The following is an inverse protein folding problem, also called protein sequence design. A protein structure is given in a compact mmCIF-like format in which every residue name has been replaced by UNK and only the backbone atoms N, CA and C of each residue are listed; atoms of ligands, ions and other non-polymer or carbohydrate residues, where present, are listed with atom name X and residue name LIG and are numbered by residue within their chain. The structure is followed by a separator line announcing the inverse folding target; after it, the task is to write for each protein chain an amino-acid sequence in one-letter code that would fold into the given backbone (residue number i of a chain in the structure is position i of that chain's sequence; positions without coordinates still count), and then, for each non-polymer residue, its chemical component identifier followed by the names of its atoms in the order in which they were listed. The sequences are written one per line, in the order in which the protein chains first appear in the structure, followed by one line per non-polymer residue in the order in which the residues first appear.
data_IF_614124148879
#
_entry.id   IF_614124148879
#
_cell.length_a   1.000
_cell.length_b   1.000
_cell.length_c   1.000
_cell.angle_alpha   90.00
_cell.angle_beta   90.00
_cell.angle_gamma   90.00
#
_symmetry.space_group_name_H-M   'P 1'
#
loop_
_entity.id
_entity.type
_entity.pdbx_description
1 polymer ?
#
# COMPACT_ATOMS: atom_id res chain seq x y z
N UNK A 1 46.35 -55.70 -24.48
CA UNK A 1 45.73 -54.21 -25.37
C UNK A 1 45.33 -54.29 -23.40
N UNK A 2 45.26 -53.22 -23.82
CA UNK A 2 44.40 -52.84 -22.27
C UNK A 2 43.47 -51.76 -22.68
N UNK A 3 42.24 -52.18 -22.24
CA UNK A 3 41.31 -51.12 -21.52
C UNK A 3 41.00 -50.87 -20.95
N UNK A 4 40.75 -49.58 -21.18
CA UNK A 4 40.64 -47.75 -20.59
C UNK A 4 38.97 -47.90 -20.56
N UNK A 5 39.18 -48.04 -18.95
CA UNK A 5 37.75 -47.64 -18.39
C UNK A 5 37.89 -46.22 -17.88
N UNK A 6 36.39 -45.64 -18.64
CA UNK A 6 36.19 -43.93 -18.85
C UNK A 6 35.84 -43.58 -16.97
N UNK A 7 35.55 -42.87 -16.08
CA UNK A 7 35.22 -42.87 -15.19
C UNK A 7 33.68 -42.19 -15.21
N UNK A 8 32.83 -42.86 -14.72
CA UNK A 8 31.40 -41.65 -14.46
C UNK A 8 31.03 -40.84 -14.34
N UNK A 9 30.71 -39.67 -14.33
CA UNK A 9 30.54 -38.26 -13.80
C UNK A 9 29.11 -38.63 -13.25
N UNK A 10 29.48 -38.61 -12.14
CA UNK A 10 28.86 -38.63 -10.86
C UNK A 10 28.25 -36.76 -10.60
N UNK A 11 27.12 -36.85 -10.93
CA UNK A 11 25.99 -35.65 -10.85
C UNK A 11 25.82 -35.39 -9.23
N UNK A 12 26.40 -34.21 -8.85
CA UNK A 12 26.04 -33.97 -7.50
C UNK A 12 24.74 -33.55 -7.08
N UNK A 13 23.83 -34.15 -6.23
CA UNK A 13 22.91 -33.99 -6.00
C UNK A 13 22.89 -32.87 -4.88
N UNK A 14 22.52 -31.91 -5.30
CA UNK A 14 22.25 -30.81 -4.31
C UNK A 14 22.16 -30.41 -3.04
N UNK A 15 22.93 -30.98 -1.96
CA UNK A 15 22.74 -30.51 -0.49
C UNK A 15 21.47 -29.76 0.10
N UNK A 16 20.54 -30.69 0.32
CA UNK A 16 18.93 -29.42 0.25
C UNK A 16 19.54 -29.24 2.11
N UNK A 17 20.10 -28.52 2.17
CA UNK A 17 20.52 -27.28 3.42
C UNK A 17 19.29 -26.68 3.77
N UNK A 18 18.73 -26.34 5.46
CA UNK A 18 17.51 -25.39 5.38
C UNK A 18 17.82 -23.95 4.69
N UNK A 19 16.74 -23.52 4.07
CA UNK A 19 17.31 -22.44 3.23
C UNK A 19 17.54 -21.20 4.06
N UNK A 20 18.53 -20.44 3.60
CA UNK A 20 19.21 -19.16 4.30
C UNK A 20 18.04 -18.22 4.73
N UNK A 21 17.83 -16.85 5.68
CA UNK A 21 17.28 -16.11 5.88
C UNK A 21 16.60 -15.35 4.75
N UNK A 22 17.77 -15.28 3.94
CA UNK A 22 17.86 -14.27 2.75
C UNK A 22 16.79 -15.03 1.54
N UNK A 23 16.88 -16.41 1.91
CA UNK A 23 15.82 -17.20 0.87
C UNK A 23 14.83 -17.71 1.15
N UNK A 24 14.45 -17.51 1.98
CA UNK A 24 13.26 -17.97 2.72
C UNK A 24 12.35 -16.10 2.53
N UNK A 25 13.09 -15.32 2.94
CA UNK A 25 12.47 -13.93 2.51
C UNK A 25 12.14 -13.38 1.17
N UNK A 26 13.21 -13.91 0.46
CA UNK A 26 13.16 -13.81 -1.06
C UNK A 26 11.93 -14.67 -1.43
N UNK A 27 11.70 -15.56 -1.16
CA UNK A 27 10.28 -17.00 -1.35
C UNK A 27 9.40 -16.28 -1.14
N UNK A 28 9.08 -15.44 0.33
CA UNK A 28 7.86 -15.24 0.93
C UNK A 28 7.46 -13.70 -0.05
N UNK A 29 8.43 -12.79 0.07
CA UNK A 29 8.36 -11.90 -1.34
C UNK A 29 7.72 -12.67 -2.65
N UNK A 30 8.35 -13.61 -2.91
CA UNK A 30 7.34 -13.94 -4.37
C UNK A 30 6.11 -14.58 -3.94
N UNK A 31 5.95 -15.28 -3.00
CA UNK A 31 3.99 -15.79 -2.83
C UNK A 31 3.32 -14.82 -2.34
N UNK A 32 4.15 -13.62 -1.59
CA UNK A 32 2.81 -12.68 -1.71
C UNK A 32 3.21 -11.88 -3.18
N UNK A 33 3.81 -11.67 -3.66
CA UNK A 33 3.80 -10.61 -5.06
C UNK A 33 2.82 -11.66 -5.97
N UNK A 34 2.81 -12.94 -6.29
CA UNK A 34 2.05 -13.36 -7.05
C UNK A 34 0.45 -13.72 -6.27
N UNK A 35 0.25 -14.06 -5.07
CA UNK A 35 -0.85 -13.83 -4.79
C UNK A 35 -1.39 -12.35 -5.01
N UNK A 36 -0.32 -11.39 -4.75
CA UNK A 36 -1.48 -10.66 -5.11
C UNK A 36 -2.09 -9.76 -6.53
N UNK A 37 -1.01 -10.82 -7.41
CA UNK A 37 -1.73 -10.71 -8.92
C UNK A 37 -2.92 -11.21 -9.29
N UNK A 38 -2.86 -12.41 -8.79
CA UNK A 38 -4.23 -13.45 -8.98
C UNK A 38 -5.29 -13.05 -7.90
N UNK A 39 -5.37 -12.67 -6.80
CA UNK A 39 -6.14 -11.51 -6.45
C UNK A 39 -6.36 -10.69 -6.96
N UNK A 40 -5.71 -9.89 -7.61
CA UNK A 40 -6.16 -8.72 -8.18
C UNK A 40 -7.06 -9.33 -9.55
N UNK A 41 -6.32 -10.20 -10.16
CA UNK A 41 -7.02 -10.31 -11.89
C UNK A 41 -8.21 -11.42 -11.58
N UNK A 42 -8.56 -12.30 -10.06
CA UNK A 42 -9.51 -13.09 -10.40
C UNK A 42 -10.37 -12.75 -9.31
N UNK A 43 -10.44 -11.56 -8.39
CA UNK A 43 -11.27 -11.66 -7.35
C UNK A 43 -10.39 -12.81 -5.78
N UNK A 44 -10.42 -12.56 -4.37
CA UNK A 44 -10.82 -13.31 -3.62
C UNK A 44 -11.29 -14.59 -3.52
N UNK A 45 -12.87 -14.97 -4.40
CA UNK A 45 -13.17 -16.21 -4.16
C UNK A 45 -12.72 -17.09 -5.73
N UNK A 46 -12.24 -16.20 -6.80
CA UNK A 46 -11.69 -16.80 -8.20
C UNK A 46 -10.01 -17.12 -7.88
N UNK A 47 -9.57 -17.15 -6.66
CA UNK A 47 -8.51 -17.28 -6.04
C UNK A 47 -8.09 -18.54 -4.74
N UNK A 48 -7.29 -19.79 -5.37
CA UNK A 48 -6.91 -20.82 -4.52
C UNK A 48 -5.58 -20.69 -4.25
N UNK A 49 -5.47 -21.10 -3.02
CA UNK A 49 -3.77 -21.35 -2.58
C UNK A 49 -3.24 -22.28 -3.48
N UNK A 50 -3.84 -23.12 -4.49
CA UNK A 50 -3.47 -23.98 -4.89
C UNK A 50 -2.80 -23.63 -6.63
N UNK A 51 -3.51 -22.64 -6.50
CA UNK A 51 -3.22 -21.64 -8.24
C UNK A 51 -1.69 -20.62 -7.57
N UNK A 52 -1.79 -20.16 -6.17
CA UNK A 52 -0.65 -19.16 -6.04
C UNK A 52 0.21 -20.42 -5.48
N UNK A 53 0.32 -21.34 -4.96
CA UNK A 53 1.85 -22.16 -4.90
C UNK A 53 2.03 -22.59 -6.18
N UNK A 54 1.60 -23.15 -7.26
CA UNK A 54 1.65 -23.16 -8.48
C UNK A 54 2.39 -21.92 -9.48
N UNK A 55 1.94 -21.19 -9.14
CA UNK A 55 2.49 -19.59 -9.91
C UNK A 55 3.62 -19.43 -8.99
N UNK A 56 3.98 -19.13 -7.70
CA UNK A 56 4.76 -19.12 -7.21
C UNK A 56 5.76 -20.23 -7.43
N UNK A 57 5.69 -21.31 -7.67
CA UNK A 57 6.47 -22.22 -7.58
C UNK A 57 7.09 -22.94 -6.76
N UNK A 58 5.86 -23.08 -5.64
CA UNK A 58 6.74 -23.55 -4.33
C UNK A 58 5.65 -24.75 -3.94
N UNK A 59 6.07 -25.72 -3.55
CA UNK A 59 5.20 -26.83 -2.88
C UNK A 59 4.15 -25.96 -2.16
N UNK A 60 2.53 -27.14 -2.45
CA UNK A 60 1.74 -26.58 -1.69
C UNK A 60 1.48 -27.10 0.12
N UNK A 61 2.64 -27.87 0.45
CA UNK A 61 3.24 -27.89 2.08
C UNK A 61 3.57 -26.60 2.02
N UNK A 62 4.79 -26.40 1.50
CA UNK A 62 5.32 -24.81 2.44
C UNK A 62 4.44 -23.83 2.12
N UNK A 63 3.81 -23.48 1.40
CA UNK A 63 2.45 -22.51 1.10
C UNK A 63 1.51 -22.96 2.19
N UNK A 64 0.88 -24.09 2.59
CA UNK A 64 0.22 -23.93 3.98
C UNK A 64 0.68 -23.96 5.13
N UNK A 65 2.36 -24.33 5.40
CA UNK A 65 2.79 -24.53 6.37
C UNK A 65 3.16 -23.28 7.04
N UNK A 66 3.17 -21.77 6.37
CA UNK A 66 3.02 -20.70 5.93
C UNK A 66 2.04 -20.30 6.11
N UNK A 67 0.68 -19.81 5.50
CA UNK A 67 -0.77 -19.22 5.35
C UNK A 67 -1.59 -20.42 5.40
N UNK A 68 -2.53 -20.89 7.10
CA UNK A 68 -3.25 -21.57 7.22
C UNK A 68 -4.59 -21.67 5.94
N UNK A 69 -4.54 -20.23 5.85
CA UNK A 69 -6.25 -20.49 4.93
C UNK A 69 -5.72 -19.35 3.86
N UNK A 70 -6.63 -19.27 3.04
CA UNK A 70 -6.42 -18.70 1.85
C UNK A 70 -6.30 -16.94 2.26
N UNK A 71 -7.61 -16.55 3.62
CA UNK A 71 -7.73 -15.22 4.11
C UNK A 71 -6.37 -15.02 4.50
N UNK A 72 -5.45 -15.94 5.50
CA UNK A 72 -4.33 -15.45 6.08
C UNK A 72 -3.30 -15.39 5.13
N UNK A 73 -3.11 -15.82 4.02
CA UNK A 73 -2.62 -15.15 2.13
C UNK A 73 -3.27 -14.07 2.47
N UNK A 74 -4.17 -13.56 2.06
CA UNK A 74 -5.06 -12.52 1.56
C UNK A 74 -4.76 -11.52 2.69
N UNK A 75 -4.63 -11.45 4.32
CA UNK A 75 -4.19 -10.60 5.06
C UNK A 75 -2.21 -10.29 4.99
N UNK A 76 -1.98 -10.99 4.83
CA UNK A 76 -0.34 -10.89 3.87
C UNK A 76 -0.23 -9.95 3.13
N UNK A 77 -1.10 -9.95 1.55
CA UNK A 77 -0.80 -9.39 1.12
C UNK A 77 -1.75 -8.20 1.23
N UNK A 78 -2.81 -7.67 1.83
CA UNK A 78 -3.51 -6.46 2.76
C UNK A 78 -2.05 -5.40 3.23
N UNK A 79 -1.21 -6.54 4.21
CA UNK A 79 -0.10 -5.64 5.01
C UNK A 79 0.96 -5.26 4.26
N UNK A 80 1.25 -6.42 3.28
CA UNK A 80 2.46 -5.72 2.20
C UNK A 80 2.11 -4.34 1.68
N UNK A 81 0.85 -4.59 1.23
CA UNK A 81 0.12 -3.19 0.12
C UNK A 81 0.30 -1.96 0.77
N UNK A 82 -0.22 -2.12 2.02
CA UNK A 82 -0.23 -1.18 2.67
C UNK A 82 0.98 -0.47 3.59
N UNK A 83 1.92 -0.91 3.29
CA UNK A 83 3.03 -1.11 4.02
C UNK A 83 3.61 -0.03 2.52
N UNK A 84 3.69 -0.41 1.69
CA UNK A 84 4.32 -0.16 0.38
C UNK A 84 3.48 1.33 0.10
N UNK A 85 2.22 1.42 0.06
CA UNK A 85 1.51 2.52 -0.37
C UNK A 85 1.99 3.53 1.12
N UNK A 86 2.57 3.27 1.96
CA UNK A 86 2.52 4.02 3.45
C UNK A 86 3.82 4.88 2.99
N UNK A 87 4.86 4.30 2.60
CA UNK A 87 6.28 4.22 3.00
C UNK A 87 6.86 5.46 2.21
N UNK A 88 6.55 6.00 1.17
CA UNK A 88 6.55 7.33 0.61
C UNK A 88 5.76 8.38 1.21
N UNK A 89 5.35 8.27 1.87
CA UNK A 89 3.91 9.27 2.79
C UNK A 89 4.68 9.63 4.14
N UNK A 90 5.51 8.40 4.69
CA UNK A 90 5.98 8.01 6.07
C UNK A 90 7.45 9.17 5.47
N UNK A 91 8.08 8.68 4.39
CA UNK A 91 9.43 9.47 3.67
C UNK A 91 9.22 11.23 3.49
N UNK A 92 8.20 11.21 2.84
CA UNK A 92 7.65 12.80 3.18
C UNK A 92 7.62 13.29 4.15
N UNK A 93 7.05 13.25 4.71
CA UNK A 93 6.67 13.74 6.41
C UNK A 93 8.02 13.73 7.48
N UNK A 94 8.84 12.53 7.06
CA UNK A 94 10.66 12.95 7.91
C UNK A 94 11.19 13.45 7.30
N UNK A 95 11.07 13.56 5.64
CA UNK A 95 12.00 14.63 4.97
C UNK A 95 11.88 16.17 5.08
N UNK A 96 10.14 16.62 5.37
CA UNK A 96 9.81 18.31 5.60
C UNK A 96 10.23 18.06 6.85
N UNK A 97 10.08 17.65 8.06
CA UNK A 97 10.45 17.70 9.47
C UNK A 97 11.73 18.45 9.44
N UNK A 98 12.62 17.47 8.81
CA UNK A 98 14.10 17.15 8.97
C UNK A 98 14.88 18.45 8.09
N UNK A 99 14.21 19.22 7.57
CA UNK A 99 14.70 20.41 6.36
C UNK A 99 14.96 21.62 7.29
N UNK A 100 16.60 22.05 7.04
CA UNK A 100 16.65 23.16 7.52
C UNK A 100 16.25 24.61 7.01
N UNK A 101 15.38 24.39 5.45
CA UNK A 101 14.56 25.80 4.62
C UNK A 101 13.30 24.64 4.78
N UNK A 102 12.32 24.50 5.51
CA UNK A 102 11.12 23.93 5.14
C UNK A 102 10.58 24.43 3.77
N UNK A 103 9.94 23.47 3.18
CA UNK A 103 9.17 23.77 1.98
C UNK A 103 7.38 24.42 2.60
N UNK A 104 7.30 25.74 2.23
CA UNK A 104 5.74 26.35 2.43
C UNK A 104 4.57 25.26 2.11
N UNK A 105 3.56 25.32 3.30
CA UNK A 105 2.43 24.62 3.24
C UNK A 105 1.83 24.15 1.75
N UNK A 106 1.62 25.14 1.22
CA UNK A 106 1.03 25.17 -0.28
C UNK A 106 1.50 24.56 -1.64
N UNK A 107 3.13 24.79 -1.27
CA UNK A 107 3.37 23.63 -2.22
C UNK A 107 3.91 21.57 -1.62
N UNK A 108 3.86 21.86 -0.46
CA UNK A 108 3.55 20.53 0.21
C UNK A 108 2.36 19.67 0.17
N UNK A 109 1.13 20.20 0.65
CA UNK A 109 -0.06 20.02 0.41
C UNK A 109 -0.75 19.96 -1.07
N UNK A 110 -0.17 20.71 -2.29
CA UNK A 110 -0.44 20.48 -3.63
C UNK A 110 0.63 19.34 -3.85
N UNK A 111 1.83 19.00 -4.04
CA UNK A 111 2.85 17.53 -4.32
C UNK A 111 1.95 16.36 -3.20
N UNK A 112 1.42 16.67 -2.25
CA UNK A 112 0.75 15.58 -1.59
C UNK A 112 -0.48 15.15 -2.15
N UNK A 113 -0.99 15.85 -2.48
CA UNK A 113 -2.42 15.86 -2.99
C UNK A 113 -2.21 15.10 -4.34
N UNK A 114 -1.27 15.20 -5.13
CA UNK A 114 -1.26 15.11 -6.42
C UNK A 114 -0.79 13.11 -6.07
N UNK A 115 0.20 12.92 -5.23
CA UNK A 115 0.62 11.72 -5.13
C UNK A 115 -0.35 10.95 -4.47
N UNK A 116 -1.17 11.44 -3.43
CA UNK A 116 -2.47 10.66 -3.20
C UNK A 116 -3.38 10.05 -4.02
N UNK A 117 -3.82 10.67 -5.10
CA UNK A 117 -4.45 10.71 -6.14
C UNK A 117 -4.11 9.72 -7.38
N UNK A 118 -2.88 9.88 -7.35
CA UNK A 118 -2.14 8.86 -8.75
C UNK A 118 -2.35 7.87 -7.48
N UNK A 119 -1.84 7.34 -6.05
CA UNK A 119 -1.34 5.70 -5.44
C UNK A 119 -3.23 5.63 -5.28
N UNK A 120 -4.13 6.46 -5.11
CA UNK A 120 -5.61 6.31 -4.94
C UNK A 120 -6.06 5.24 -6.00
N UNK A 121 -5.98 5.77 -7.28
CA UNK A 121 -6.61 5.68 -8.34
C UNK A 121 -5.54 4.50 -9.22
N UNK A 122 -4.83 4.00 -8.37
CA UNK A 122 -3.97 2.93 -9.00
C UNK A 122 -4.83 1.68 -9.21
N UNK A 123 -4.83 0.85 -10.46
CA UNK A 123 -5.83 -0.18 -10.62
C UNK A 123 -5.56 -1.19 -9.78
N UNK A 124 -4.45 -1.74 -8.59
CA UNK A 124 -4.00 -2.52 -7.92
C UNK A 124 -4.85 -2.37 -6.41
N UNK A 125 -4.49 -0.66 -6.13
CA UNK A 125 -5.15 0.11 -5.16
C UNK A 125 -7.14 -0.76 -5.30
N UNK A 126 -7.31 0.02 -6.47
CA UNK A 126 -8.78 -0.16 -6.81
C UNK A 126 -9.28 -1.79 -6.59
N UNK A 127 -8.44 -2.32 -6.97
CA UNK A 127 -9.16 -3.97 -7.66
C UNK A 127 -8.75 -4.83 -5.56
N UNK A 128 -7.62 -4.27 -4.74
CA UNK A 128 -7.85 -4.92 -3.48
C UNK A 128 -9.06 -4.23 -2.74
N UNK A 129 -9.04 -2.90 -2.82
CA UNK A 129 -10.39 -2.17 -2.16
C UNK A 129 -11.51 -2.83 -2.25
N UNK A 130 -11.94 -3.18 -4.03
CA UNK A 130 -12.74 -4.08 -3.98
C UNK A 130 -13.24 -5.39 -3.85
N UNK A 131 -12.17 -6.41 -3.41
CA UNK A 131 -12.05 -7.42 -2.54
C UNK A 131 -12.21 -7.29 -1.27
N UNK A 132 -11.84 -6.19 -0.46
CA UNK A 132 -12.00 -5.93 0.90
C UNK A 132 -13.21 -5.85 1.11
N UNK A 133 -13.82 -4.70 0.30
CA UNK A 133 -15.30 -4.32 0.18
C UNK A 133 -16.55 -5.16 0.49
N UNK A 134 -15.84 -6.33 -0.86
CA UNK A 134 -17.08 -7.40 -1.11
C UNK A 134 -16.55 -8.42 0.00
N UNK A 135 -16.02 -8.62 0.88
CA UNK A 135 -15.67 -9.69 1.73
C UNK A 135 -15.43 -9.05 3.51
N UNK A 136 -15.78 -7.60 3.57
CA UNK A 136 -15.58 -7.24 4.43
C UNK A 136 -16.94 -7.39 5.38
N UNK A 137 -18.51 -8.26 5.01
CA UNK A 137 -19.07 -8.84 5.95
C UNK A 137 -18.71 -10.10 6.50
N UNK A 138 -17.76 -11.11 5.47
CA UNK A 138 -17.38 -12.35 5.84
C UNK A 138 -16.37 -12.57 6.71
N UNK A 139 -15.50 -11.32 6.63
CA UNK A 139 -13.93 -11.48 7.54
C UNK A 139 -13.77 -9.92 8.10
N UNK A 140 -14.96 -9.44 8.94
CA UNK A 140 -15.15 -8.06 9.09
C UNK A 140 -13.42 -7.93 10.09
N UNK A 141 -12.41 -8.81 9.74
CA UNK A 141 -11.59 -7.66 11.40
C UNK A 141 -10.27 -8.13 9.59
N UNK A 142 -10.42 -8.85 8.82
CA UNK A 142 -9.50 -8.04 7.32
C UNK A 142 -9.98 -6.63 7.18
N UNK A 143 -11.45 -6.49 7.51
CA UNK A 143 -11.82 -5.02 6.92
C UNK A 143 -11.51 -3.97 8.05
N UNK A 144 -11.33 -4.21 9.20
CA UNK A 144 -10.82 -3.91 9.95
C UNK A 144 -9.38 -3.34 10.19
N UNK A 145 -8.57 -4.35 9.47
CA UNK A 145 -6.82 -4.25 9.47
C UNK A 145 -6.74 -3.54 8.50
N UNK A 146 -7.73 -3.12 7.20
CA UNK A 146 -7.67 -2.45 5.83
C UNK A 146 -7.58 -0.62 6.54
N UNK A 147 -8.61 -0.98 7.37
CA UNK A 147 -9.54 0.57 7.87
C UNK A 147 -7.95 1.31 9.12
N UNK A 148 -7.76 0.29 9.62
CA UNK A 148 -7.00 0.69 11.28
C UNK A 148 -5.09 0.95 10.61
N UNK A 149 -4.88 0.05 9.55
CA UNK A 149 -3.55 -0.06 9.45
C UNK A 149 -3.09 0.71 7.81
N UNK A 150 -4.20 1.40 7.20
CA UNK A 150 -4.12 1.58 6.05
C UNK A 150 -4.55 2.87 5.94
N UNK A 151 -5.69 3.40 6.32
CA UNK A 151 -6.41 4.28 6.40
C UNK A 151 -6.24 5.35 7.84
N UNK A 152 -6.57 5.08 8.86
CA UNK A 152 -5.87 5.86 9.89
C UNK A 152 -4.97 5.75 10.36
N UNK A 153 -3.77 5.00 9.70
CA UNK A 153 -2.34 5.42 10.01
C UNK A 153 -1.81 5.88 8.84
N UNK A 154 -2.60 6.25 7.44
CA UNK A 154 -2.36 7.34 6.87
C UNK A 154 -2.57 8.43 7.73
N UNK A 155 -3.97 8.79 8.01
CA UNK A 155 -4.20 9.77 8.46
C UNK A 155 -2.96 10.68 9.74
N UNK A 156 -3.00 9.12 10.85
CA UNK A 156 -1.55 10.15 11.67
C UNK A 156 -0.86 10.27 10.76
N UNK A 157 -0.05 9.80 9.69
CA UNK A 157 0.85 10.01 8.62
C UNK A 157 0.92 11.68 8.55
N UNK A 158 -0.26 11.82 8.04
CA UNK A 158 -0.66 13.33 7.26
C UNK A 158 -0.54 14.62 8.45
N UNK A 159 -1.12 13.83 9.83
CA UNK A 159 -1.27 14.42 10.84
C UNK A 159 -0.07 15.08 11.22
N UNK A 160 1.01 13.92 11.14
CA UNK A 160 2.36 14.37 11.63
C UNK A 160 2.83 15.74 10.99
N UNK A 161 2.76 15.33 9.60
CA UNK A 161 2.87 16.76 8.63
C UNK A 161 2.33 17.68 8.73
N UNK A 162 1.47 17.66 8.86
CA UNK A 162 0.42 19.23 9.31
C UNK A 162 0.66 19.61 10.95
N UNK A 163 1.05 18.61 12.05
CA UNK A 163 1.41 19.19 13.31
C UNK A 163 2.83 19.74 13.37
N UNK A 164 3.54 19.43 12.38
CA UNK A 164 5.29 20.13 12.17
C UNK A 164 4.96 21.27 11.34
N UNK A 165 4.08 21.67 10.12
CA UNK A 165 3.77 22.69 9.24
C UNK A 165 3.42 23.73 10.69
N UNK A 166 2.24 23.36 11.68
CA UNK A 166 1.79 24.06 12.62
C UNK A 166 3.04 24.46 13.43
N UNK A 167 3.55 23.49 14.17
CA UNK A 167 4.50 24.14 15.24
C UNK A 167 5.71 25.17 14.44
N UNK A 168 5.78 25.29 13.21
CA UNK A 168 6.70 25.88 12.17
C UNK A 168 6.06 27.42 11.98
N UNK A 169 4.90 27.51 12.17
CA UNK A 169 3.37 28.65 12.00
C UNK A 169 2.93 28.45 10.56
N UNK A 170 3.19 27.82 9.80
CA UNK A 170 2.87 27.96 8.11
C UNK A 170 1.37 27.50 8.48
N UNK A 171 1.04 27.29 9.26
CA UNK A 171 -0.77 26.65 9.55
C UNK A 171 -1.38 27.00 10.43
N UNK A 172 -2.35 26.90 11.09
CA UNK A 172 -3.03 26.46 12.26
C UNK A 172 -4.08 25.84 12.99
N UNK A 173 -4.22 24.68 13.56
CA UNK A 173 -5.12 24.10 13.27
C UNK A 173 -5.00 23.56 15.06
N UNK A 174 -6.09 22.88 15.34
CA UNK A 174 -6.73 22.72 16.24
C UNK A 174 -6.46 21.01 16.77
N UNK A 175 -6.57 20.22 15.64
CA UNK A 175 -6.24 18.69 15.95
C UNK A 175 -5.38 18.09 14.77
N UNK A 176 -4.37 17.68 14.42
CA UNK A 176 -3.42 17.70 13.27
C UNK A 176 -4.39 16.08 12.68
N UNK A 177 -4.72 15.17 13.48
CA UNK A 177 -5.59 14.10 12.86
C UNK A 177 -6.62 14.18 11.97
N UNK A 178 -7.68 14.83 13.00
CA UNK A 178 -8.73 15.73 12.42
C UNK A 178 -8.68 16.10 10.75
N UNK A 179 -7.71 17.30 11.48
CA UNK A 179 -7.09 17.71 10.02
C UNK A 179 -7.05 17.35 8.73
N UNK A 180 -5.84 16.03 8.96
CA UNK A 180 -5.64 15.48 8.23
C UNK A 180 -6.58 14.57 7.58
N UNK A 181 -7.99 14.01 8.26
CA UNK A 181 -8.96 13.26 7.69
C UNK A 181 -9.61 14.04 6.96
N UNK A 182 -9.97 15.34 7.13
CA UNK A 182 -10.60 16.18 6.28
C UNK A 182 -10.02 16.03 5.25
N UNK A 183 -8.44 16.65 4.92
CA UNK A 183 -7.30 17.02 3.84
C UNK A 183 -7.64 15.49 3.04
N UNK A 184 -7.78 14.36 3.56
CA UNK A 184 -7.62 13.15 2.65
C UNK A 184 -9.01 12.99 2.29
N UNK A 185 -10.26 13.41 2.64
CA UNK A 185 -11.48 12.80 2.32
C UNK A 185 -11.64 13.97 1.16
N UNK A 186 -11.23 15.67 0.91
CA UNK A 186 -11.39 16.37 0.32
C UNK A 186 -10.48 16.12 -1.29
N UNK A 187 -9.38 15.73 -1.06
CA UNK A 187 -8.53 15.52 -2.46
C UNK A 187 -9.29 13.94 -2.94
N UNK A 188 -9.71 13.10 -1.81
CA UNK A 188 -9.28 11.64 -2.32
C UNK A 188 -10.67 11.13 -2.77
N UNK A 189 -11.70 11.54 -1.77
CA UNK A 189 -12.91 11.02 -1.68
C UNK A 189 -14.07 10.56 -2.85
N UNK A 190 -14.15 11.70 -3.78
CA UNK A 190 -14.73 11.50 -5.14
C UNK A 190 -14.14 10.55 -5.78
N UNK A 191 -12.79 10.71 -5.86
CA UNK A 191 -12.00 10.24 -6.84
C UNK A 191 -11.91 8.50 -6.72
N UNK A 192 -11.41 8.32 -5.44
CA UNK A 192 -11.49 6.63 -4.81
C UNK A 192 -12.99 5.78 -5.13
N UNK A 193 -13.75 6.69 -4.99
CA UNK A 193 -15.56 6.65 -5.18
C UNK A 193 -15.76 6.19 -6.62
N UNK A 194 -14.80 6.73 -7.64
CA UNK A 194 -15.39 7.06 -8.87
C UNK A 194 -14.47 5.68 -9.35
N UNK A 195 -13.00 5.24 -9.01
CA UNK A 195 -12.65 4.04 -8.81
C UNK A 195 -13.34 3.02 -8.50
N UNK A 196 -13.77 3.01 -7.48
CA UNK A 196 -14.43 1.70 -6.45
C UNK A 196 -15.25 1.33 -7.45
N UNK A 197 -16.18 2.29 -7.93
CA UNK A 197 -17.75 2.09 -8.99
C UNK A 197 -16.99 1.94 -10.87
N UNK A 198 -15.68 1.50 -11.37
CA UNK A 198 -15.30 1.85 -12.12
C UNK A 198 -16.05 2.54 -13.36
N UNK A 199 -16.02 3.49 -12.61
CA UNK A 199 -16.21 5.00 -13.29
C UNK A 199 -15.44 5.88 -13.72
N UNK A 200 -15.11 6.06 -15.09
CA UNK A 200 -13.77 6.78 -15.74
C UNK A 200 -13.87 8.30 -14.70
N UNK A 201 -12.54 8.47 -15.06
CA UNK A 201 -12.40 10.23 -14.26
C UNK A 201 -11.62 11.07 -15.44
N UNK A 202 -12.48 11.88 -15.13
CA UNK A 202 -12.21 13.23 -16.29
C UNK A 202 -10.88 13.81 -15.48
N UNK A 203 -9.79 13.40 -16.10
CA UNK A 203 -8.63 14.39 -15.52
C UNK A 203 -8.30 15.77 -15.35
N UNK A 204 -9.12 16.36 -15.70
CA UNK A 204 -8.65 18.17 -15.81
C UNK A 204 -10.08 18.34 -14.82
N UNK A 205 -11.31 17.67 -14.84
CA UNK A 205 -12.16 18.09 -13.39
C UNK A 205 -11.47 17.81 -12.73
N UNK A 206 -10.74 16.28 -12.31
CA UNK A 206 -9.99 15.71 -11.23
C UNK A 206 -9.03 17.16 -10.69
N UNK A 207 -7.88 17.28 -11.87
CA UNK A 207 -7.31 18.18 -11.10
C UNK A 207 -7.47 19.72 -10.65
N UNK A 208 -8.69 20.36 -11.54
CA UNK A 208 -9.24 21.19 -11.14
C UNK A 208 -10.14 21.00 -9.58
N UNK A 209 -10.73 19.90 -9.10
CA UNK A 209 -11.15 19.81 -7.62
C UNK A 209 -9.79 19.45 -7.00
N UNK A 210 -9.17 19.02 -7.28
CA UNK A 210 -7.54 18.50 -6.47
C UNK A 210 -7.19 20.26 -5.96
N UNK A 211 -7.07 20.88 -7.24
CA UNK A 211 -6.37 22.37 -6.62
C UNK A 211 -7.37 23.16 -6.23
N UNK A 212 -8.75 22.79 -6.19
CA UNK A 212 -9.97 23.56 -5.31
C UNK A 212 -9.85 23.35 -3.74
N UNK A 213 -9.45 21.87 -3.87
CA UNK A 213 -9.58 20.68 -2.00
C UNK A 213 -8.45 21.14 -1.09
N UNK A 214 -7.37 22.06 -2.15
CA UNK A 214 -6.11 22.35 -1.81
C UNK A 214 -6.39 23.90 -1.15
N UNK A 215 -6.79 23.93 -2.23
CA UNK A 215 -6.97 25.83 -1.78
C UNK A 215 -8.36 26.24 -1.25
N UNK A 216 -9.22 25.52 -0.67
CA UNK A 216 -10.09 25.31 0.49
C UNK A 216 -9.67 25.05 1.57
N UNK A 217 -8.88 24.05 1.62
CA UNK A 217 -8.11 23.75 3.17
C UNK A 217 -6.80 24.65 3.74
N UNK A 218 -6.03 25.37 2.72
CA UNK A 218 -5.40 25.88 3.06
C UNK A 218 -6.00 27.49 3.32
N UNK A 219 -6.87 27.57 2.97
CA UNK A 219 -8.47 29.14 3.27
C UNK A 219 -8.46 28.81 4.72
N UNK A 220 -8.88 27.56 5.12
CA UNK A 220 -9.19 27.05 6.35
C UNK A 220 -8.15 26.99 7.68
N UNK A 221 -7.10 26.57 7.39
CA UNK A 221 -6.15 26.70 8.18
C UNK A 221 -5.09 27.43 8.33
N UNK A 222 -5.54 28.84 7.79
CA UNK A 222 -4.17 30.22 7.57
C UNK A 222 -4.24 30.48 8.96
N UNK A 223 -2.82 30.72 9.17
CA UNK A 223 -2.46 31.33 10.84
C UNK A 223 -3.81 33.10 10.88
N UNK A 224 -4.19 33.12 11.83
CA UNK A 224 -5.10 34.09 12.15
C UNK A 224 -3.84 35.33 11.82
N UNK A 225 -4.44 36.63 11.23
CA UNK A 225 -3.61 37.52 11.29
C UNK A 225 -3.98 38.27 12.77
N UNK A 226 -2.41 38.47 13.36
CA UNK A 226 -2.14 39.06 14.56
C UNK A 226 -2.69 40.21 14.68
#
# INVERSE_FOLDING_TARGET
MAATAEPESTAKRGTGGRPTREEAARREARIVEVATRLFIERGFDGTSIDAVAEAAGVSKPTLYSRYQDKRALFEAVLQDRIREWLAPLSAAAEMQALRATPKDAATVLDELSRNLLVRAQAPETTALTRCITAQALQFPDLARLAYEEGWLRGVRTVGRLLGAMAEQGQITIDDPEIAADLFLNLVMGRSSKQALYGIEVDVEVQEKRRRAAVALFLAGVRPNPA
#
